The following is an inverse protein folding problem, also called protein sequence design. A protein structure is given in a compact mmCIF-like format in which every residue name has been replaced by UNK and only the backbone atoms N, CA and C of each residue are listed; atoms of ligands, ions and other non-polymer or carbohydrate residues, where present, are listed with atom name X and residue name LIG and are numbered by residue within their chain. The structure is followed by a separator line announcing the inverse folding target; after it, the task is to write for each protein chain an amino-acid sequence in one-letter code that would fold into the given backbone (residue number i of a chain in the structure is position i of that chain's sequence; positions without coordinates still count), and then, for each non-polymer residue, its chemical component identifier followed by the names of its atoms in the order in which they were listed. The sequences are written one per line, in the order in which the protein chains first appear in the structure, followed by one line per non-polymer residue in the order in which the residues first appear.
data_IF_117193610195
#
_entry.id   IF_117193610195
#
_cell.length_a   1.000
_cell.length_b   1.000
_cell.length_c   1.000
_cell.angle_alpha   90.00
_cell.angle_beta   90.00
_cell.angle_gamma   90.00
#
_symmetry.space_group_name_H-M   'P 1'
#
loop_
_entity.id
_entity.type
_entity.pdbx_description
1 polymer ?
#
# COMPACT_ATOMS: atom_id res chain seq x y z
N UNK A 1 -28.09 18.12 -40.57
CA UNK A 1 -27.35 17.15 -39.17
C UNK A 1 -27.20 18.10 -37.96
N UNK A 2 -28.38 18.36 -37.26
CA UNK A 2 -28.10 19.34 -36.01
C UNK A 2 -27.01 18.34 -35.12
N UNK A 3 -25.85 18.41 -34.41
CA UNK A 3 -25.25 18.26 -33.65
C UNK A 3 -25.38 18.80 -32.33
N UNK A 4 -26.70 17.72 -31.66
CA UNK A 4 -26.76 17.91 -30.36
C UNK A 4 -25.22 18.35 -28.92
N UNK A 5 -25.16 19.16 -28.44
CA UNK A 5 -24.07 19.38 -27.87
C UNK A 5 -24.61 19.25 -26.58
N UNK A 6 -23.94 18.37 -26.03
CA UNK A 6 -24.45 17.65 -24.77
C UNK A 6 -23.76 18.36 -23.75
N UNK A 7 -24.68 18.85 -23.26
CA UNK A 7 -24.24 20.05 -21.89
C UNK A 7 -23.47 19.09 -20.91
N UNK A 8 -22.23 19.20 -20.30
CA UNK A 8 -21.58 18.92 -19.36
C UNK A 8 -22.19 19.38 -18.20
N UNK A 9 -22.68 18.89 -17.03
CA UNK A 9 -23.54 18.98 -16.15
C UNK A 9 -22.27 19.32 -15.12
N UNK A 10 -22.76 20.20 -14.67
CA UNK A 10 -21.31 20.59 -13.33
C UNK A 10 -21.78 19.99 -12.44
N UNK A 11 -20.73 19.34 -11.52
CA UNK A 11 -20.44 18.53 -10.18
C UNK A 11 -21.60 19.54 -9.43
N UNK A 12 -22.10 18.91 -8.67
CA UNK A 12 -23.13 19.50 -7.35
C UNK A 12 -21.85 19.97 -6.43
N UNK A 13 -22.48 20.42 -5.63
CA UNK A 13 -21.56 21.71 -4.64
C UNK A 13 -20.96 20.33 -3.41
N UNK A 14 -21.85 18.85 -3.64
CA UNK A 14 -21.59 17.83 -2.44
C UNK A 14 -20.53 17.19 -3.10
N UNK A 15 -20.76 16.75 -4.67
CA UNK A 15 -19.67 16.34 -5.56
C UNK A 15 -18.40 17.19 -5.36
N UNK A 16 -18.40 18.06 -5.58
CA UNK A 16 -17.09 19.56 -5.48
C UNK A 16 -16.31 19.16 -4.24
N UNK A 17 -16.64 19.45 -2.94
CA UNK A 17 -16.39 19.09 -1.74
C UNK A 17 -15.32 17.91 -1.82
N UNK A 18 -16.44 16.37 -1.99
CA UNK A 18 -15.40 15.27 -1.93
C UNK A 18 -14.71 15.28 -2.11
N UNK A 19 -14.66 15.75 -3.69
CA UNK A 19 -13.18 15.78 -4.77
C UNK A 19 -12.18 16.82 -4.38
N UNK A 20 -12.29 17.52 -3.65
CA UNK A 20 -11.18 18.47 -3.05
C UNK A 20 -10.68 17.69 -1.91
N UNK A 21 -11.56 16.81 -1.19
CA UNK A 21 -11.38 16.42 -0.33
C UNK A 21 -10.55 15.13 -0.71
N UNK A 22 -10.62 13.65 -1.78
CA UNK A 22 -9.85 13.23 -2.64
C UNK A 22 -8.63 13.53 -2.37
N UNK A 23 -8.40 15.38 -3.31
CA UNK A 23 -7.32 15.46 -4.26
C UNK A 23 -6.17 16.56 -2.54
N UNK A 24 -6.49 17.00 -1.58
CA UNK A 24 -5.93 16.67 -0.28
C UNK A 24 -5.45 15.55 0.13
N UNK A 25 -6.01 14.67 0.08
CA UNK A 25 -5.61 13.41 0.76
C UNK A 25 -4.72 12.92 -0.38
N UNK A 26 -4.64 12.25 -1.54
CA UNK A 26 -4.05 12.03 -2.23
C UNK A 26 -2.60 12.97 -2.16
N UNK A 27 -2.48 14.37 -1.76
CA UNK A 27 -1.72 15.12 -1.70
C UNK A 27 -0.59 14.67 -0.38
N UNK A 28 -1.53 14.50 0.45
CA UNK A 28 -0.81 13.87 1.60
C UNK A 28 -0.15 12.47 1.91
N UNK A 29 -0.75 11.29 0.89
CA UNK A 29 -0.24 10.47 1.09
C UNK A 29 0.92 10.31 0.02
N UNK A 30 1.02 11.19 -1.08
CA UNK A 30 2.14 11.81 -2.06
C UNK A 30 3.04 11.98 -1.58
N UNK A 31 3.02 13.14 -0.13
CA UNK A 31 4.41 13.25 0.99
C UNK A 31 4.72 11.94 1.73
N UNK A 32 3.84 11.04 1.71
CA UNK A 32 4.78 9.90 2.09
C UNK A 32 5.47 9.10 1.36
N UNK A 33 5.22 8.90 0.66
CA UNK A 33 6.20 8.14 -0.85
C UNK A 33 7.72 8.28 -0.34
N UNK A 34 8.36 9.14 -0.10
CA UNK A 34 9.71 8.86 0.56
C UNK A 34 9.97 7.90 1.97
N UNK A 35 9.04 8.04 2.88
CA UNK A 35 9.26 7.87 3.91
C UNK A 35 8.93 6.15 3.46
N UNK A 36 7.87 5.74 3.01
CA UNK A 36 7.56 4.27 2.42
C UNK A 36 8.83 3.61 1.46
N UNK A 37 9.14 4.25 0.56
CA UNK A 37 10.66 4.01 -0.07
C UNK A 37 11.50 3.63 0.90
N UNK A 38 12.14 4.48 1.83
CA UNK A 38 12.60 3.68 2.95
C UNK A 38 12.64 2.85 4.05
N UNK A 39 11.41 2.54 4.06
CA UNK A 39 11.05 1.62 4.97
C UNK A 39 11.15 0.54 3.98
N UNK A 40 10.67 0.34 2.50
CA UNK A 40 10.96 -0.79 1.72
C UNK A 40 12.34 -1.02 1.00
N UNK A 41 13.04 -0.48 0.83
CA UNK A 41 14.46 -0.37 1.04
C UNK A 41 15.46 -0.68 2.19
N UNK A 42 15.01 -0.65 2.87
CA UNK A 42 15.47 -1.56 4.50
C UNK A 42 15.23 -2.65 4.55
N UNK A 43 13.53 -2.77 4.57
CA UNK A 43 12.92 -4.19 4.32
C UNK A 43 14.04 -4.60 3.51
N UNK A 44 13.92 -4.49 2.30
CA UNK A 44 14.38 -6.28 1.61
C UNK A 44 15.31 -5.69 1.64
N UNK A 45 16.56 -4.69 2.14
CA UNK A 45 18.30 -5.23 2.07
C UNK A 45 18.28 -6.55 3.40
N UNK A 46 17.32 -5.97 4.68
CA UNK A 46 17.77 -6.90 5.70
C UNK A 46 17.17 -8.03 5.16
N UNK A 47 16.55 -8.65 4.35
CA UNK A 47 15.52 -9.91 3.94
C UNK A 47 17.21 -10.57 3.25
N UNK A 48 17.50 -9.96 2.18
CA UNK A 48 18.69 -10.00 1.52
C UNK A 48 19.67 -10.51 2.55
N UNK A 49 20.08 -9.94 3.59
CA UNK A 49 21.12 -9.84 4.20
C UNK A 49 21.27 -11.40 5.22
N UNK A 50 20.02 -11.27 6.02
CA UNK A 50 19.25 -12.60 6.71
C UNK A 50 19.76 -14.06 5.36
N UNK A 51 19.39 -13.78 3.83
CA UNK A 51 19.45 -14.93 2.92
C UNK A 51 20.70 -15.14 2.95
N UNK A 52 21.71 -14.09 3.22
CA UNK A 52 23.35 -14.24 2.73
C UNK A 52 23.43 -15.30 3.54
N UNK A 53 23.14 -14.69 5.44
CA UNK A 53 23.77 -15.34 6.42
C UNK A 53 23.50 -16.78 6.56
N UNK A 54 22.28 -16.94 5.92
CA UNK A 54 21.36 -18.31 6.04
C UNK A 54 21.79 -19.20 4.98
N UNK A 55 22.32 -19.25 3.59
CA UNK A 55 22.57 -19.55 2.49
C UNK A 55 23.98 -19.30 2.34
N UNK A 56 24.61 -18.36 2.50
CA UNK A 56 25.85 -17.81 1.97
C UNK A 56 25.52 -17.07 0.26
N UNK A 57 27.14 -16.25 0.21
CA UNK A 57 26.75 -15.49 -0.66
C UNK A 57 26.17 -15.75 -2.01
N UNK A 58 26.29 -17.03 -2.41
CA UNK A 58 25.72 -17.71 -3.56
C UNK A 58 24.62 -18.08 -3.70
N UNK A 59 23.45 -17.41 -2.35
CA UNK A 59 22.43 -18.01 -2.31
C UNK A 59 22.16 -19.64 -2.56
N UNK A 60 22.47 -20.52 -2.43
CA UNK A 60 22.59 -21.70 -3.08
C UNK A 60 21.56 -22.62 -2.47
N UNK A 61 20.38 -22.79 -2.99
CA UNK A 61 19.36 -23.59 -2.84
C UNK A 61 18.44 -22.56 -2.49
N UNK A 62 18.09 -21.08 -2.56
CA UNK A 62 17.40 -20.39 -2.13
C UNK A 62 16.01 -20.99 -2.75
N UNK A 63 15.37 -21.40 -3.68
CA UNK A 63 14.71 -22.15 -4.31
C UNK A 63 13.69 -23.18 -3.77
N UNK A 64 15.08 -23.97 -2.91
CA UNK A 64 14.16 -25.42 -2.33
C UNK A 64 14.10 -24.49 -0.73
N UNK A 65 14.50 -24.12 -0.42
CA UNK A 65 14.47 -23.07 1.20
C UNK A 65 13.12 -23.16 1.37
N UNK A 66 12.50 -23.92 2.50
CA UNK A 66 10.97 -23.59 2.77
C UNK A 66 10.92 -22.07 3.45
N UNK A 67 12.28 -21.72 4.08
CA UNK A 67 11.77 -20.61 5.22
C UNK A 67 12.13 -19.40 3.46
N UNK A 68 12.49 -19.37 2.32
CA UNK A 68 13.55 -18.09 2.05
C UNK A 68 12.45 -18.37 0.33
N UNK A 69 12.07 -19.71 0.09
CA UNK A 69 12.11 -19.82 -1.31
C UNK A 69 11.05 -18.52 -2.18
N UNK A 70 9.79 -18.89 -1.30
CA UNK A 70 8.74 -17.36 -1.49
C UNK A 70 9.05 -15.91 -1.26
N UNK A 71 10.07 -15.58 -0.15
CA UNK A 71 10.15 -14.67 0.08
C UNK A 71 11.38 -13.93 -1.50
N UNK A 72 12.02 -14.55 -1.50
CA UNK A 72 13.15 -14.46 -2.24
C UNK A 72 12.71 -14.63 -3.71
N UNK A 73 11.67 -15.20 -4.45
CA UNK A 73 11.07 -15.04 -5.51
C UNK A 73 10.05 -13.56 -5.40
N UNK A 74 9.54 -13.30 -4.96
CA UNK A 74 8.19 -12.09 -4.49
C UNK A 74 8.58 -11.19 -4.24
N UNK A 75 9.81 -10.96 -3.56
CA UNK A 75 9.89 -9.63 -2.82
C UNK A 75 11.47 -9.39 -3.14
N UNK A 76 12.71 -10.07 -2.80
CA UNK A 76 13.83 -9.97 -2.87
C UNK A 76 14.37 -9.62 -4.40
N UNK A 77 13.98 -10.97 -4.96
CA UNK A 77 14.89 -11.25 -6.65
C UNK A 77 14.14 -10.26 -7.73
N UNK A 78 13.37 -9.48 -7.77
CA UNK A 78 13.53 -8.16 -8.39
C UNK A 78 14.55 -7.01 -8.33
N UNK A 79 15.40 -7.27 -7.06
CA UNK A 79 16.32 -6.10 -7.16
C UNK A 79 17.21 -7.16 -6.87
N UNK A 80 17.63 -8.02 -6.80
CA UNK A 80 19.42 -8.71 -7.22
C UNK A 80 19.69 -9.27 -8.54
N UNK A 81 20.86 -8.98 -8.62
CA UNK A 81 21.68 -9.37 -9.86
C UNK A 81 23.13 -10.25 -9.36
N UNK A 82 23.60 -10.80 -10.10
CA UNK A 82 24.63 -11.47 -10.13
C UNK A 82 25.40 -10.97 -11.15
N UNK A 83 26.89 -11.09 -10.45
CA UNK A 83 28.26 -10.16 -10.66
C UNK A 83 28.27 -10.58 -12.14
N UNK A 84 28.38 -12.38 -12.28
CA UNK A 84 28.26 -12.64 -13.28
C UNK A 84 26.93 -13.03 -14.28
N UNK A 85 26.27 -12.38 -15.03
CA UNK A 85 24.78 -12.41 -15.23
C UNK A 85 24.75 -13.61 -16.65
N UNK A 86 25.93 -14.40 -16.38
CA UNK A 86 26.07 -15.53 -17.50
C UNK A 86 26.31 -16.95 -16.11
N UNK A 87 26.62 -16.61 -15.30
CA UNK A 87 26.22 -17.60 -13.94
C UNK A 87 24.45 -17.80 -13.76
N UNK A 88 24.54 -19.24 -13.32
CA UNK A 88 23.25 -19.44 -13.02
C UNK A 88 23.77 -19.51 -11.26
N UNK A 89 22.37 -19.18 -10.26
CA UNK A 89 22.03 -18.81 -9.06
C UNK A 89 22.30 -19.72 -7.89
N UNK A 90 22.96 -21.19 -8.96
CA UNK A 90 23.67 -22.12 -8.02
C UNK A 90 24.88 -22.15 -8.23
N UNK A 91 25.89 -21.94 -9.34
CA UNK A 91 27.16 -22.28 -9.34
C UNK A 91 27.92 -21.50 -8.37
N UNK A 92 28.71 -22.38 -7.64
CA UNK A 92 29.54 -22.02 -6.88
C UNK A 92 30.02 -20.90 -6.60
N UNK A 93 30.53 -20.07 -7.62
CA UNK A 93 31.42 -18.58 -8.26
C UNK A 93 30.19 -17.56 -8.24
N UNK A 94 28.84 -18.00 -8.11
CA UNK A 94 27.63 -17.26 -8.75
C UNK A 94 27.90 -16.17 -7.17
N UNK A 95 28.12 -14.76 -7.06
CA UNK A 95 28.12 -14.25 -6.09
C UNK A 95 26.60 -12.97 -6.21
N UNK A 96 25.33 -13.14 -5.38
CA UNK A 96 24.64 -11.81 -5.76
C UNK A 96 24.44 -10.68 -4.46
N UNK A 97 23.95 -9.31 -5.19
CA UNK A 97 23.95 -8.38 -4.71
C UNK A 97 22.69 -7.84 -4.86
N UNK A 98 22.46 -6.68 -4.21
CA UNK A 98 21.10 -5.88 -4.04
C UNK A 98 21.62 -4.67 -5.19
N UNK A 99 21.17 -4.78 -6.06
CA UNK A 99 21.15 -3.59 -6.98
C UNK A 99 20.56 -2.57 -7.00
N UNK A 100 21.06 -1.61 -6.29
CA UNK A 100 20.54 -0.24 -6.11
C UNK A 100 19.30 0.49 -6.37
N UNK A 101 19.70 0.75 -8.36
CA UNK A 101 18.72 1.55 -9.43
C UNK A 101 17.41 0.58 -9.16
N UNK A 102 17.80 -1.03 -9.25
CA UNK A 102 16.58 -1.82 -9.23
C UNK A 102 15.69 -1.90 -8.32
N UNK A 103 16.49 -1.48 -6.98
CA UNK A 103 15.81 -1.59 -5.62
C UNK A 103 15.32 -0.42 -5.48
N UNK A 104 15.56 0.36 -5.90
CA UNK A 104 15.23 2.26 -5.87
C UNK A 104 13.42 2.44 -6.89
N UNK A 105 13.98 1.73 -7.96
CA UNK A 105 12.67 1.28 -9.02
C UNK A 105 11.71 0.64 -8.41
N UNK A 106 11.64 -0.51 -7.41
CA UNK A 106 10.93 -1.48 -7.13
C UNK A 106 10.47 -0.60 -5.58
N UNK A 107 11.33 0.20 -4.98
CA UNK A 107 10.92 1.27 -4.20
C UNK A 107 9.71 2.39 -4.35
N UNK A 108 10.36 2.89 -5.58
CA UNK A 108 8.80 3.90 -6.38
C UNK A 108 7.59 3.07 -7.16
N UNK A 109 7.31 1.73 -7.28
CA UNK A 109 6.44 0.88 -7.84
C UNK A 109 5.65 0.49 -6.70
N UNK A 110 6.60 -0.05 -5.94
CA UNK A 110 5.70 -0.20 -4.20
C UNK A 110 4.95 0.66 -3.72
N UNK A 111 5.77 1.90 -3.59
CA UNK A 111 5.00 3.46 -2.58
C UNK A 111 3.69 3.68 -3.54
N UNK A 112 3.88 3.79 -4.69
CA UNK A 112 2.61 4.22 -5.64
C UNK A 112 1.80 3.29 -5.43
N UNK A 113 2.40 2.00 -5.43
CA UNK A 113 1.26 0.72 -5.60
C UNK A 113 0.31 1.25 -4.59
N UNK A 114 0.82 1.14 -3.05
CA UNK A 114 0.33 1.54 -1.87
C UNK A 114 -0.60 2.84 -1.71
N UNK A 115 -0.26 3.90 -2.55
CA UNK A 115 -0.79 5.13 -2.27
C UNK A 115 -2.17 5.30 -3.23
N UNK A 116 -1.96 4.29 -4.17
CA UNK A 116 -3.35 4.01 -5.09
C UNK A 116 -4.49 2.66 -4.72
N UNK A 117 -3.91 1.77 -4.47
CA UNK A 117 -4.62 0.95 -2.88
C UNK A 117 -5.36 1.31 -1.95
N UNK A 118 -4.47 2.73 -1.18
CA UNK A 118 -5.40 3.22 -0.15
C UNK A 118 -6.26 4.47 -0.88
N UNK A 119 -6.08 5.33 -1.82
CA UNK A 119 -7.24 5.97 -2.61
C UNK A 119 -8.38 5.22 -2.87
N UNK A 120 -8.17 3.96 -3.41
CA UNK A 120 -9.24 3.16 -3.53
C UNK A 120 -10.23 2.59 -2.71
N UNK A 121 -8.85 2.24 -1.80
CA UNK A 121 -9.96 2.06 -0.32
C UNK A 121 -11.04 3.27 0.45
N UNK A 122 -10.24 4.80 0.17
CA UNK A 122 -10.84 6.04 0.85
C UNK A 122 -12.06 6.22 0.21
N UNK A 123 -11.93 5.59 -1.10
CA UNK A 123 -12.93 6.55 -2.08
C UNK A 123 -13.88 5.69 -1.76
N UNK A 124 -13.90 4.46 -1.62
CA UNK A 124 -15.30 3.77 -1.32
C UNK A 124 -15.87 3.66 0.00
N UNK A 125 -15.19 4.40 0.80
CA UNK A 125 -15.80 4.60 2.18
C UNK A 125 -16.65 6.00 1.94
N UNK A 126 -15.52 7.00 1.17
CA UNK A 126 -16.18 8.28 1.18
C UNK A 126 -17.65 8.54 0.37
N UNK A 127 -17.52 7.18 0.00
CA UNK A 127 -19.09 7.32 -1.05
C UNK A 127 -20.53 7.48 0.04
N UNK A 128 -20.43 6.69 0.91
CA UNK A 128 -20.90 6.51 2.23
C UNK A 128 -21.65 7.44 2.88
N UNK A 129 -20.57 8.64 2.98
CA UNK A 129 -20.41 9.78 4.02
C UNK A 129 -21.00 11.35 3.68
N UNK A 130 -22.04 12.00 4.15
CA UNK A 130 -22.02 13.26 4.03
C UNK A 130 -20.66 13.89 4.62
N UNK A 131 -20.30 15.26 4.12
CA UNK A 131 -19.31 15.83 4.80
C UNK A 131 -18.05 15.38 5.14
N UNK A 132 -17.66 14.43 4.55
CA UNK A 132 -16.50 13.61 5.12
C UNK A 132 -15.41 14.55 5.03
N UNK A 133 -14.46 14.45 5.58
CA UNK A 133 -13.32 14.72 6.05
C UNK A 133 -12.30 13.84 6.57
N UNK A 134 -11.25 13.92 6.05
CA UNK A 134 -9.80 12.68 6.40
C UNK A 134 -8.81 13.63 6.60
N UNK A 135 -8.15 13.05 8.03
CA UNK A 135 -6.92 13.88 9.17
C UNK A 135 -5.93 12.45 8.81
N UNK A 136 -5.07 12.91 8.64
CA UNK A 136 -3.69 12.38 8.49
C UNK A 136 -2.70 12.52 9.97
N UNK A 137 -2.21 11.79 10.55
CA UNK A 137 -1.06 11.73 11.78
C UNK A 137 -0.15 10.47 11.62
N UNK A 138 0.49 11.00 12.19
CA UNK A 138 2.14 10.16 12.03
C UNK A 138 1.97 8.64 12.11
N UNK A 139 3.00 7.93 11.58
CA UNK A 139 2.96 6.97 11.80
C UNK A 139 1.57 5.95 10.46
N UNK A 140 1.15 6.62 9.34
CA UNK A 140 0.31 5.81 8.35
C UNK A 140 -0.86 5.61 9.32
N UNK A 141 -1.49 6.67 10.35
CA UNK A 141 -2.48 6.54 10.83
C UNK A 141 -3.15 7.40 10.17
N UNK A 142 -4.97 6.95 9.69
CA UNK A 142 -5.74 8.38 9.21
C UNK A 142 -7.16 8.04 9.97
N UNK A 143 -7.43 9.33 10.03
CA UNK A 143 -8.89 9.38 10.67
C UNK A 143 -10.07 9.75 9.40
N UNK A 144 -10.79 9.21 9.29
CA UNK A 144 -12.08 9.72 8.30
C UNK A 144 -12.75 9.78 9.03
N UNK A 145 -13.81 10.97 9.36
CA UNK A 145 -14.78 11.59 9.94
C UNK A 145 -16.00 11.86 8.74
N UNK A 146 -17.07 11.88 9.17
CA UNK A 146 -18.21 12.33 8.77
C UNK A 146 -19.69 12.36 8.95
N UNK A 147 -20.59 12.06 8.59
CA UNK A 147 -22.09 12.08 8.84
C UNK A 147 -23.08 10.99 7.74
N UNK A 148 -23.60 10.37 8.53
CA UNK A 148 -24.59 9.33 7.50
C UNK A 148 -25.76 9.07 8.55
N UNK A 149 -27.24 9.39 7.82
CA UNK A 149 -28.02 9.33 8.01
C UNK A 149 -28.26 9.92 9.76
N UNK A 150 -27.91 11.02 9.64
CA UNK A 150 -27.75 11.81 10.97
C UNK A 150 -26.66 11.70 12.14
N UNK A 151 -26.26 10.00 11.61
CA UNK A 151 -24.78 9.53 13.01
C UNK A 151 -23.73 9.98 12.43
N UNK A 152 -22.80 10.48 13.81
CA UNK A 152 -21.44 10.74 13.49
C UNK A 152 -20.50 9.46 13.24
N UNK A 153 -20.13 9.70 12.30
CA UNK A 153 -18.88 8.18 12.04
C UNK A 153 -17.70 8.94 11.81
N UNK A 154 -16.93 7.89 12.65
CA UNK A 154 -14.71 7.82 12.40
C UNK A 154 -14.38 6.73 12.04
N UNK A 155 -13.47 6.75 11.56
CA UNK A 155 -13.00 5.78 10.53
C UNK A 155 -11.27 5.71 10.88
N UNK A 156 -10.63 4.79 11.94
CA UNK A 156 -9.69 5.02 12.33
C UNK A 156 -8.72 3.85 11.45
N UNK A 157 -7.97 4.07 10.97
CA UNK A 157 -6.81 3.02 9.66
C UNK A 157 -5.78 3.27 10.36
N UNK A 158 -5.36 2.23 10.42
CA UNK A 158 -3.02 1.74 10.25
C UNK A 158 -2.79 1.47 9.29
N UNK A 159 -1.79 1.35 8.74
CA UNK A 159 -1.01 0.75 7.57
C UNK A 159 -0.42 0.25 8.60
N UNK A 160 -0.58 -1.83 7.69
CA UNK A 160 0.46 -2.50 8.44
C UNK A 160 0.93 -3.11 7.44
N UNK A 161 2.32 -3.27 7.28
CA UNK A 161 2.61 -3.58 6.03
C UNK A 161 3.06 -5.49 6.10
N UNK A 162 2.67 -6.37 5.67
CA UNK A 162 3.26 -7.65 5.71
C UNK A 162 3.32 -8.19 4.69
N UNK A 163 4.26 -9.51 5.01
CA UNK A 163 4.46 -10.68 3.88
C UNK A 163 3.38 -11.65 3.77
N UNK A 164 3.19 -11.61 2.30
CA UNK A 164 2.25 -12.81 2.10
C UNK A 164 2.79 -14.70 2.44
N UNK A 165 1.51 -15.37 2.40
CA UNK A 165 2.06 -16.42 1.77
C UNK A 165 3.27 -16.40 0.63
N UNK A 166 2.71 -15.88 -0.68
CA UNK A 166 3.72 -16.04 -1.24
C UNK A 166 4.87 -14.90 -1.15
N UNK A 167 5.38 -14.64 0.28
CA UNK A 167 6.64 -14.05 -0.20
C UNK A 167 6.56 -12.37 -0.59
N UNK A 168 5.69 -11.71 -0.82
CA UNK A 168 5.01 -10.32 -1.35
C UNK A 168 4.87 -9.44 -0.46
N UNK A 169 5.27 -8.49 -0.28
CA UNK A 169 5.25 -7.10 0.25
C UNK A 169 3.41 -6.67 0.12
N UNK A 170 3.05 -7.12 0.89
CA UNK A 170 1.29 -6.21 1.01
C UNK A 170 1.25 -5.16 2.21
N UNK A 171 0.02 -4.16 1.52
CA UNK A 171 -0.21 -3.24 2.93
C UNK A 171 -1.86 -3.97 3.58
N UNK A 172 -1.89 -3.81 4.62
CA UNK A 172 -2.76 -4.03 5.54
C UNK A 172 -3.82 -2.92 6.04
N UNK A 173 -5.10 -2.33 5.87
CA UNK A 173 -5.43 -0.99 6.36
C UNK A 173 -6.56 -1.49 7.18
N UNK A 174 -6.21 -2.33 8.43
CA UNK A 174 -7.93 -2.58 9.10
C UNK A 174 -8.22 -0.61 9.24
N UNK A 175 -9.70 -1.12 10.08
CA UNK A 175 -10.41 -0.14 9.74
C UNK A 175 -10.91 -0.48 11.48
N UNK A 176 -10.61 0.81 12.46
CA UNK A 176 -11.83 0.71 13.65
C UNK A 176 -12.74 1.79 13.31
N UNK A 177 -14.13 1.47 13.12
CA UNK A 177 -15.15 2.66 12.90
C UNK A 177 -15.90 2.66 13.95
N UNK A 178 -16.16 3.55 14.29
CA UNK A 178 -17.21 3.77 15.44
C UNK A 178 -18.27 4.72 15.03
N UNK A 179 -19.28 4.95 15.80
CA UNK A 179 -20.76 5.44 15.10
C UNK A 179 -21.19 6.05 16.53
N UNK A 180 -21.45 7.89 16.44
CA UNK A 180 -21.72 8.40 17.99
C UNK A 180 -20.28 8.39 19.20
N UNK A 181 -19.24 7.63 18.56
CA UNK A 181 -18.12 7.77 19.90
C UNK A 181 -17.75 6.07 20.23
N UNK A 182 -18.94 5.23 19.50
CA UNK A 182 -19.03 3.97 20.11
C UNK A 182 -18.20 3.02 19.36
N UNK A 183 -17.59 2.50 19.23
CA UNK A 183 -16.95 1.29 17.90
C UNK A 183 -17.88 0.49 18.03
N UNK A 184 -17.90 0.29 16.48
CA UNK A 184 -18.88 -1.22 15.69
C UNK A 184 -17.75 -1.53 15.05
N UNK A 185 -18.11 -3.00 14.72
CA UNK A 185 -17.15 -3.82 13.64
C UNK A 185 -17.82 -3.75 12.27
N UNK A 186 -17.63 -3.97 11.12
CA UNK A 186 -17.72 -3.71 9.79
C UNK A 186 -19.25 -4.36 9.20
N UNK A 187 -19.38 -5.41 9.92
CA UNK A 187 -20.48 -6.18 9.80
C UNK A 187 -21.76 -5.34 10.58
N UNK A 188 -21.55 -5.20 12.09
CA UNK A 188 -22.43 -4.09 12.35
C UNK A 188 -23.45 -3.11 11.59
N UNK A 189 -22.05 -2.18 11.37
CA UNK A 189 -21.88 -0.79 10.81
C UNK A 189 -22.72 -1.01 9.43
N UNK A 190 -22.66 -2.39 8.45
CA UNK A 190 -23.49 -3.02 7.65
C UNK A 190 -24.71 -2.79 7.11
N UNK A 191 -24.86 -3.60 8.69
CA UNK A 191 -26.44 -3.65 9.53
C UNK A 191 -27.35 -2.88 9.27
N UNK A 192 -26.47 -1.81 10.11
CA UNK A 192 -26.80 -0.51 10.45
C UNK A 192 -27.56 0.59 8.90
N UNK A 193 -26.64 0.52 7.90
CA UNK A 193 -26.87 1.39 7.23
C UNK A 193 -26.92 0.68 5.66
N UNK A 194 -27.03 -0.49 5.63
CA UNK A 194 -27.72 -0.94 4.26
C UNK A 194 -29.29 -0.22 4.16
#
# INVERSE_FOLDING_TARGET
MTRSQGCARLPSESEGRRMATIRGIATAMNALKPEMKKAYKKRVTSLFDQMVNDLGKNLRGVYNSYRWARTFTGTVRPSVRSYNPTMMLNDPDAYHYIDKALLSKNADRYASSVVDGWKAKVESKLVELDKAEVKYFKGGTFLITGTRKGDRISIEQQIITNVSSKGTLFNQFPARIYVNGKFVSEKKYKEIYR
#
